data_IF_709881459170
#
_entry.id   IF_709881459170
#
_cell.length_a   1.000
_cell.length_b   1.000
_cell.length_c   1.000
_cell.angle_alpha   90.00
_cell.angle_beta   90.00
_cell.angle_gamma   90.00
#
_symmetry.space_group_name_H-M   'P 1'
#
loop_
_entity.id
_entity.type
_entity.pdbx_description
1 polymer ?
#
# COMPACT_ATOMS: atom_id res chain seq x y z
N UNK A 1 9.50 -16.13 5.87
CA UNK A 1 8.21 -16.14 5.76
C UNK A 1 7.50 -15.67 4.31
N UNK A 2 6.63 -16.09 4.15
CA UNK A 2 5.92 -16.00 2.94
C UNK A 2 4.83 -14.74 3.05
N UNK A 3 4.68 -14.01 2.04
CA UNK A 3 3.66 -12.68 2.03
C UNK A 3 2.61 -13.38 0.66
N UNK A 4 1.65 -13.10 1.25
CA UNK A 4 0.68 -13.91 0.11
C UNK A 4 0.25 -12.57 -1.11
N UNK A 5 1.12 -11.13 -0.69
CA UNK A 5 0.85 -10.20 -1.44
C UNK A 5 1.68 -10.98 -2.71
N UNK A 6 1.28 -10.41 -3.92
CA UNK A 6 2.18 -10.53 -5.23
C UNK A 6 2.89 -9.34 -5.86
N UNK A 7 1.87 -8.48 -5.36
CA UNK A 7 2.74 -6.93 -6.27
C UNK A 7 2.29 -5.93 -5.37
N UNK A 8 3.12 -4.77 -5.15
CA UNK A 8 2.33 -3.43 -4.52
C UNK A 8 3.13 -2.60 -6.06
N UNK A 9 2.25 -1.35 -5.84
CA UNK A 9 2.80 0.07 -6.27
C UNK A 9 2.45 1.03 -5.42
N UNK A 10 3.17 1.40 -4.81
CA UNK A 10 4.42 1.71 -5.31
C UNK A 10 4.86 0.07 -4.61
N UNK A 11 5.99 -0.18 -4.96
CA UNK A 11 6.85 -1.58 -4.85
C UNK A 11 7.39 -1.41 -3.56
N UNK A 12 7.50 -2.73 -2.84
CA UNK A 12 8.56 -2.41 -1.27
C UNK A 12 10.08 -2.13 -1.81
N UNK A 13 10.49 -1.10 -1.04
CA UNK A 13 11.66 -0.92 -0.91
C UNK A 13 11.67 0.31 -2.34
N UNK A 14 10.72 0.65 -2.91
CA UNK A 14 10.77 1.20 -4.51
C UNK A 14 11.01 2.89 -3.44
N UNK A 15 11.82 3.63 -3.94
CA UNK A 15 11.92 5.23 -4.72
C UNK A 15 11.08 5.71 -5.57
N UNK A 16 10.09 6.99 -5.31
CA UNK A 16 9.13 7.54 -5.94
C UNK A 16 8.68 9.06 -5.98
N UNK A 17 8.47 9.63 -7.05
CA UNK A 17 8.41 11.06 -7.14
C UNK A 17 6.98 11.64 -6.01
N UNK A 18 5.83 10.90 -6.08
CA UNK A 18 4.75 10.76 -6.09
C UNK A 18 3.76 9.92 -5.71
N UNK A 19 2.93 9.62 -4.89
CA UNK A 19 1.67 8.27 -4.90
C UNK A 19 0.39 9.58 -4.36
N UNK A 20 -0.57 8.86 -5.30
CA UNK A 20 -1.60 9.39 -4.99
C UNK A 20 -2.58 8.04 -5.03
N UNK A 21 -2.39 6.54 -5.28
CA UNK A 21 -3.14 5.52 -5.42
C UNK A 21 -2.50 4.71 -5.01
N UNK A 22 -2.29 3.88 -3.98
CA UNK A 22 -2.04 2.84 -3.47
C UNK A 22 -2.22 1.28 -4.10
N UNK A 23 -2.18 0.60 -4.67
CA UNK A 23 -2.35 -0.70 -5.56
C UNK A 23 -1.63 -1.87 -4.67
N UNK A 24 -2.19 -2.86 -4.52
CA UNK A 24 -2.12 -4.23 -3.53
C UNK A 24 -2.37 -5.61 -4.59
N UNK A 25 -1.76 -6.17 -4.89
CA UNK A 25 -2.33 -7.25 -5.62
C UNK A 25 -2.03 -8.57 -5.26
N UNK A 26 -3.35 -9.79 -4.68
CA UNK A 26 -2.58 -10.80 -3.85
C UNK A 26 -2.61 -12.00 -5.11
N UNK A 27 -1.96 -13.03 -4.68
CA UNK A 27 -2.25 -14.20 -5.10
C UNK A 27 -3.33 -15.29 -5.66
N UNK A 28 -4.34 -14.65 -4.58
CA UNK A 28 -5.83 -15.07 -4.97
C UNK A 28 -6.52 -14.06 -4.65
N UNK A 29 -7.77 -14.53 -3.97
CA UNK A 29 -8.93 -13.81 -3.49
C UNK A 29 -8.69 -13.21 -2.16
N UNK A 30 -8.93 -12.32 -1.42
CA UNK A 30 -8.66 -12.08 -0.17
C UNK A 30 -9.65 -10.90 0.27
N UNK A 31 -10.15 -11.15 1.57
CA UNK A 31 -10.41 -9.39 1.90
C UNK A 31 -10.13 -9.08 2.40
N UNK A 32 -9.56 -7.56 2.33
CA UNK A 32 -8.63 -6.61 2.53
C UNK A 32 -9.65 -5.90 3.83
N UNK A 33 -9.31 -6.54 5.22
CA UNK A 33 -10.28 -4.85 6.24
C UNK A 33 -9.50 -4.62 7.05
N UNK A 34 -8.28 -4.27 6.74
CA UNK A 34 -7.71 -2.85 7.23
C UNK A 34 -6.77 -2.53 6.52
N UNK A 35 -6.40 -1.39 6.14
CA UNK A 35 -5.29 -0.95 5.47
C UNK A 35 -4.77 0.30 6.05
N UNK A 36 -3.55 0.48 6.93
CA UNK A 36 -2.84 1.85 7.16
C UNK A 36 -1.72 2.85 6.28
N UNK A 37 -1.60 3.68 6.42
CA UNK A 37 -0.06 4.46 5.85
C UNK A 37 0.20 5.19 6.65
N UNK A 38 1.68 5.43 7.43
CA UNK A 38 1.94 6.32 7.79
C UNK A 38 3.39 6.74 7.61
N UNK A 39 3.89 7.91 7.61
CA UNK A 39 4.84 8.37 7.55
C UNK A 39 5.30 9.48 8.53
N UNK A 40 6.50 8.57 8.97
CA UNK A 40 6.78 9.25 10.07
C UNK A 40 6.18 9.44 11.22
N UNK A 41 5.40 8.05 11.71
CA UNK A 41 4.93 8.49 12.67
C UNK A 41 3.57 8.68 12.39
N UNK A 42 3.42 9.47 10.94
CA UNK A 42 2.02 10.36 11.56
C UNK A 42 0.97 9.25 10.03
N UNK A 43 -0.17 9.22 10.62
CA UNK A 43 -0.97 8.22 9.82
C UNK A 43 -1.33 9.08 8.63
N UNK A 44 -1.18 8.97 6.99
CA UNK A 44 -2.14 9.43 5.63
C UNK A 44 -3.28 8.79 5.79
N UNK A 45 -4.45 10.11 5.34
CA UNK A 45 -5.74 9.60 5.25
C UNK A 45 -5.91 8.32 4.48
N UNK A 46 -6.16 7.81 4.01
CA UNK A 46 -6.52 6.39 2.62
C UNK A 46 -8.46 7.13 2.49
N UNK A 47 -8.96 6.90 1.37
CA UNK A 47 -10.09 6.46 1.13
C UNK A 47 -10.35 4.74 1.29
N UNK A 48 -9.80 4.11 2.26
CA UNK A 48 -10.14 2.63 2.06
C UNK A 48 -11.29 2.61 3.03
N UNK A 49 -11.88 1.56 2.43
CA UNK A 49 -13.35 1.16 3.17
C UNK A 49 -12.92 -1.16 3.01
N UNK A 50 -13.90 -1.21 4.23
CA UNK A 50 -13.37 -2.67 3.93
C UNK A 50 -14.30 -3.06 3.12
N UNK A 51 -14.18 -4.37 1.93
CA UNK A 51 -15.12 -4.66 0.71
C UNK A 51 -15.62 -6.09 1.57
N UNK A 52 -16.74 -6.48 1.46
CA UNK A 52 -17.40 -7.75 2.27
C UNK A 52 -16.85 -8.92 0.92
N UNK A 53 -16.59 -8.20 -0.01
CA UNK A 53 -16.32 -9.41 -1.19
C UNK A 53 -14.58 -9.68 -1.46
N UNK A 54 -14.22 -11.08 -1.29
CA UNK A 54 -13.23 -11.27 -2.19
C UNK A 54 -12.63 -10.74 -3.10
N UNK A 55 -11.27 -9.92 -3.13
CA UNK A 55 -10.92 -9.57 -4.66
C UNK A 55 -9.35 -10.10 -4.40
N UNK A 56 -9.01 -10.03 -5.86
CA UNK A 56 -7.32 -10.02 -5.45
C UNK A 56 -6.31 -9.01 -5.67
N UNK A 57 -7.04 -7.74 -5.96
CA UNK A 57 -6.48 -6.36 -6.16
C UNK A 57 -7.11 -5.29 -5.51
N UNK A 58 -6.57 -4.37 -4.79
CA UNK A 58 -7.14 -3.46 -4.66
C UNK A 58 -6.33 -1.89 -5.10
N UNK A 59 -6.93 -0.73 -5.50
CA UNK A 59 -6.60 -0.11 -5.71
C UNK A 59 -7.10 1.33 -4.48
N UNK A 60 -6.37 1.77 -3.63
CA UNK A 60 -6.51 2.70 -2.35
C UNK A 60 -5.95 4.22 -2.92
N UNK A 61 -6.97 5.28 -2.73
CA UNK A 61 -6.52 6.50 -3.12
C UNK A 61 -6.16 6.73 -1.26
N UNK A 62 -4.74 7.84 -1.42
CA UNK A 62 -4.68 8.14 -0.18
C UNK A 62 -3.86 9.71 -0.52
N UNK A 63 -4.22 10.42 0.65
CA UNK A 63 -3.87 12.04 0.40
C UNK A 63 -2.38 11.98 0.53
N UNK A 64 -2.09 13.51 0.60
CA UNK A 64 -0.57 13.70 0.21
C UNK A 64 0.45 13.21 1.03
N UNK A 65 1.22 13.16 0.29
CA UNK A 65 2.30 12.77 1.49
C UNK A 65 3.66 13.25 1.02
N UNK A 66 4.85 13.84 2.23
CA UNK A 66 5.74 14.46 2.07
C UNK A 66 6.49 13.36 1.60
N UNK A 67 8.08 13.96 1.33
CA UNK A 67 8.69 13.61 1.45
C UNK A 67 9.14 12.78 2.87
N UNK A 68 9.94 11.44 1.95
CA UNK A 68 10.32 10.49 2.73
C UNK A 68 9.55 8.86 3.24
N UNK A 69 10.33 8.44 4.17
CA UNK A 69 9.55 7.09 4.08
C UNK A 69 8.16 6.64 4.43
N UNK A 70 7.63 5.79 3.94
CA UNK A 70 6.28 5.64 4.04
C UNK A 70 5.66 4.14 4.34
N UNK A 71 4.93 3.83 5.52
CA UNK A 71 4.67 2.20 5.63
C UNK A 71 3.55 1.88 5.45
N UNK A 72 3.22 1.24 5.10
CA UNK A 72 2.17 0.20 4.11
C UNK A 72 1.52 -0.45 5.40
N UNK A 73 0.85 -0.89 6.01
CA UNK A 73 0.23 -1.93 7.09
C UNK A 73 -1.14 -2.17 6.78
N UNK A 74 -1.71 -3.54 6.27
CA UNK A 74 -2.63 -3.93 6.13
C UNK A 74 -3.02 -5.58 6.60
N UNK A 75 -3.81 -5.83 6.72
CA UNK A 75 -4.42 -7.16 6.88
C UNK A 75 -5.78 -7.77 6.07
N UNK A 76 -5.88 -8.64 6.36
CA UNK A 76 -6.43 -9.06 5.32
C UNK A 76 -6.84 -10.77 5.32
N UNK A 77 -8.17 -11.10 5.28
CA UNK A 77 -8.81 -12.80 5.42
C UNK A 77 -8.99 -13.68 4.02
N UNK A 78 -7.71 -14.36 4.36
CA UNK A 78 -8.02 -15.36 3.14
C UNK A 78 -8.99 -16.27 2.59
N UNK A 79 -9.11 -17.30 1.64
CA UNK A 79 -10.19 -17.86 1.53
C UNK A 79 -10.61 -18.91 2.64
N UNK A 80 -9.57 -19.46 3.40
CA UNK A 80 -9.66 -20.29 4.21
C UNK A 80 -9.79 -19.80 5.53
N UNK A 81 -9.97 -18.56 5.86
CA UNK A 81 -10.60 -17.60 7.19
C UNK A 81 -9.23 -17.42 7.62
N UNK A 82 -8.06 -17.24 7.11
CA UNK A 82 -6.85 -17.14 8.45
C UNK A 82 -6.87 -15.48 7.65
N UNK A 83 -6.36 -14.87 9.07
CA UNK A 83 -6.02 -13.69 8.77
C UNK A 83 -4.28 -13.16 8.33
N UNK A 84 -4.13 -12.60 7.69
CA UNK A 84 -3.07 -12.26 7.43
C UNK A 84 -2.75 -10.66 7.53
N UNK A 85 -1.75 -10.64 8.10
CA UNK A 85 -1.02 -9.39 8.27
C UNK A 85 0.58 -9.14 7.43
N UNK A 86 1.04 -8.06 7.27
CA UNK A 86 2.42 -7.69 6.76
C UNK A 86 2.23 -6.17 6.13
N UNK A 87 3.25 -5.48 6.28
CA UNK A 87 4.10 -4.10 5.95
C UNK A 87 4.79 -4.22 4.86
N UNK A 88 4.84 -3.30 3.97
CA UNK A 88 6.42 -2.87 3.31
C UNK A 88 6.23 -1.10 3.19
N UNK A 89 7.33 -1.18 2.53
CA UNK A 89 7.58 0.65 2.61
C UNK A 89 7.97 0.81 1.24
N UNK A 90 7.79 2.35 1.38
CA UNK A 90 8.73 2.98 -0.12
C UNK A 90 8.93 3.93 0.59
N UNK A 91 9.72 5.22 -0.59
CA UNK A 91 10.26 6.21 -0.11
C UNK A 91 9.43 7.52 -1.10
N UNK A 92 9.59 8.43 -0.91
CA UNK A 92 8.58 9.45 -1.59
C UNK A 92 9.83 10.51 -1.60
N UNK A 93 10.16 10.87 -3.14
CA UNK A 93 11.40 11.87 -3.09
C UNK A 93 10.35 12.57 -4.08
N UNK A 94 10.07 13.79 -4.19
CA UNK A 94 9.24 14.53 -5.31
C UNK A 94 10.25 15.14 -6.05
N UNK A 95 11.46 15.40 -5.63
CA UNK A 95 12.48 16.08 -6.75
C UNK A 95 12.95 14.76 -7.74
N UNK A 96 12.77 13.82 -7.59
CA UNK A 96 13.56 13.05 -8.77
C UNK A 96 12.78 13.45 -9.87
N UNK A 97 11.01 12.87 -10.24
CA UNK A 97 10.72 13.22 -10.96
C UNK A 97 10.93 14.98 -11.84
N UNK A 98 11.26 15.59 -10.91
CA UNK A 98 11.15 17.05 -11.39
C UNK A 98 12.56 17.14 -12.01
N UNK A 99 13.59 16.45 -11.77
CA UNK A 99 14.94 17.01 -11.90
C UNK A 99 14.95 16.07 -13.10
N UNK A 100 14.53 14.70 -13.43
CA UNK A 100 14.66 14.47 -14.99
C UNK A 100 13.40 14.89 -15.58
N UNK A 101 12.72 15.77 -15.38
CA UNK A 101 12.02 16.32 -16.10
C UNK A 101 12.99 17.65 -17.15
N UNK A 102 13.73 17.99 -16.44
CA UNK A 102 14.42 19.26 -16.10
C UNK A 102 15.28 19.45 -17.56
#
# INVERSE_FOLDING_TARGET
AHTPLKSSSPAADATVAEVSVIEIEFNGPVRLVRLRVTQGGVEIPTEFAPNPEPLASFQISAGDMAAGLVTVGWAAIGADGHTLTDTFSFTVEPGIAGVAGN
#
